data_IF_622517382764
#
_entry.id   IF_622517382764
#
_cell.length_a   1.000
_cell.length_b   1.000
_cell.length_c   1.000
_cell.angle_alpha   90.00
_cell.angle_beta   90.00
_cell.angle_gamma   90.00
#
_symmetry.space_group_name_H-M   'P 1'
#
loop_
_entity.id
_entity.type
_entity.pdbx_description
1 polymer ?
#
# COMPACT_ATOMS: atom_id res chain seq x y z
N UNK A 1 -9.40 10.01 -1.54
CA UNK A 1 -9.55 9.11 -2.63
C UNK A 1 -9.46 7.42 -2.55
N UNK A 2 -9.81 6.57 -3.23
CA UNK A 2 -10.09 5.46 -3.20
C UNK A 2 -9.62 4.49 -4.16
N UNK A 3 -8.67 4.07 -4.45
CA UNK A 3 -8.36 2.88 -5.33
C UNK A 3 -8.00 1.81 -4.85
N UNK A 4 -8.59 1.60 -6.19
CA UNK A 4 -8.26 -0.85 -5.88
C UNK A 4 -7.17 -0.92 -7.17
N UNK A 5 -6.33 -2.13 -6.39
CA UNK A 5 -4.82 -2.53 -7.38
C UNK A 5 -4.80 -3.94 -6.71
N UNK A 6 -5.00 -4.52 -8.28
CA UNK A 6 -4.87 -5.88 -8.18
C UNK A 6 -3.65 -5.85 -8.61
N UNK A 7 -2.65 -6.75 -7.61
CA UNK A 7 -1.52 -6.99 -8.28
C UNK A 7 -1.01 -8.08 -8.03
N UNK A 8 0.15 -8.80 -9.36
CA UNK A 8 0.16 -9.81 -9.42
C UNK A 8 1.93 -9.96 -9.54
N UNK A 9 2.51 -8.93 -9.99
CA UNK A 9 3.85 -8.17 -10.24
C UNK A 9 4.22 -6.99 -8.99
N UNK A 10 5.23 -7.29 -8.92
CA UNK A 10 5.35 -5.66 -8.40
C UNK A 10 5.50 -4.22 -8.46
N UNK A 11 4.61 -3.84 -7.96
CA UNK A 11 4.23 -2.07 -8.15
C UNK A 11 4.85 -1.36 -7.33
N UNK A 12 4.65 -0.22 -7.58
CA UNK A 12 5.14 1.22 -7.08
C UNK A 12 3.78 2.30 -6.58
N UNK A 13 3.99 2.60 -5.45
CA UNK A 13 2.92 3.19 -5.13
C UNK A 13 3.43 4.67 -4.71
N UNK A 14 2.96 5.86 -4.94
CA UNK A 14 3.24 7.25 -4.89
C UNK A 14 2.69 7.35 -4.06
N UNK A 15 3.10 7.69 -2.47
CA UNK A 15 2.56 8.72 -1.33
C UNK A 15 2.75 10.10 -0.96
N UNK A 16 3.36 10.71 -2.03
CA UNK A 16 3.51 11.99 -1.90
C UNK A 16 2.00 13.18 -2.15
N UNK A 17 1.12 12.73 -2.04
CA UNK A 17 -0.43 13.18 -1.83
C UNK A 17 -1.02 13.74 -0.60
N UNK A 18 -0.31 13.43 0.51
CA UNK A 18 -0.58 13.62 1.23
C UNK A 18 -0.94 12.07 2.38
N UNK A 19 -1.50 12.16 4.06
CA UNK A 19 -1.71 10.78 4.44
C UNK A 19 -2.18 9.59 3.96
N UNK A 20 -1.38 8.64 3.15
CA UNK A 20 -2.04 7.25 2.40
C UNK A 20 -2.18 6.15 3.30
N UNK A 21 -3.33 5.34 3.42
CA UNK A 21 -3.12 4.33 3.65
C UNK A 21 -2.92 3.50 2.87
N UNK A 22 -2.49 2.11 3.04
CA UNK A 22 -2.64 1.07 2.22
C UNK A 22 -3.00 -0.31 3.02
N UNK A 23 -4.40 -0.68 2.42
CA UNK A 23 -5.18 -1.70 2.85
C UNK A 23 -5.29 -2.77 2.54
N UNK A 24 -4.46 -4.51 2.60
CA UNK A 24 -4.32 -5.48 2.27
C UNK A 24 -5.82 -6.14 2.28
N UNK A 25 -6.54 -6.26 1.12
CA UNK A 25 -7.95 -6.39 1.29
C UNK A 25 -8.06 -8.23 0.94
N UNK A 26 -7.19 -8.66 0.25
CA UNK A 26 -6.95 -10.03 -0.43
C UNK A 26 -5.43 -10.48 -0.77
N UNK A 27 -5.08 -11.71 -0.46
CA UNK A 27 -3.58 -12.45 0.00
C UNK A 27 -2.27 -11.39 0.36
N UNK A 28 -1.06 -11.70 -0.19
CA UNK A 28 -0.21 -10.42 1.27
C UNK A 28 0.65 -9.92 -0.05
N UNK A 29 0.71 -8.84 0.60
CA UNK A 29 1.54 -7.71 0.02
C UNK A 29 2.99 -7.95 1.24
N UNK A 30 3.94 -7.71 0.71
CA UNK A 30 5.20 -7.46 0.91
C UNK A 30 5.70 -5.91 0.57
N UNK A 31 5.94 -5.40 1.35
CA UNK A 31 6.75 -3.76 1.55
C UNK A 31 8.20 -3.87 1.92
N UNK A 32 9.10 -4.25 0.97
CA UNK A 32 10.29 -4.22 1.22
C UNK A 32 11.37 -3.27 1.84
N UNK A 33 12.44 -3.63 2.58
CA UNK A 33 13.35 -2.37 3.39
C UNK A 33 14.12 -2.86 4.19
N UNK A 34 14.73 -2.05 5.13
CA UNK A 34 15.65 -2.85 6.06
C UNK A 34 14.72 -3.54 7.00
N UNK A 35 13.68 -3.84 7.71
CA UNK A 35 12.68 -4.19 7.73
C UNK A 35 11.27 -4.68 7.18
N UNK A 36 11.31 -5.73 6.55
CA UNK A 36 10.11 -5.98 5.37
C UNK A 36 8.76 -5.99 6.35
N UNK A 37 7.81 -5.05 5.68
CA UNK A 37 6.70 -5.05 6.16
C UNK A 37 6.05 -6.03 5.50
N UNK A 38 4.89 -7.33 6.23
CA UNK A 38 4.07 -8.24 5.75
C UNK A 38 2.82 -7.84 5.82
N UNK A 39 1.93 -7.73 4.97
CA UNK A 39 0.12 -7.08 5.37
C UNK A 39 -0.07 -8.73 4.64
N UNK A 40 -1.27 -9.46 5.55
CA UNK A 40 -2.01 -10.21 5.04
C UNK A 40 -3.70 -9.33 5.07
N UNK A 41 -4.29 -10.30 5.14
CA UNK A 41 -6.23 -10.04 4.82
C UNK A 41 -6.39 -8.90 6.17
N UNK A 42 -7.23 -7.90 5.30
CA UNK A 42 -7.72 -7.02 6.51
C UNK A 42 -6.28 -5.62 7.25
N UNK A 43 -5.11 -6.36 7.28
CA UNK A 43 -3.91 -5.73 7.37
C UNK A 43 -3.97 -4.38 7.12
N UNK A 44 -3.30 -3.14 7.51
CA UNK A 44 -3.63 -1.39 6.92
C UNK A 44 -2.17 -1.32 7.37
N UNK A 45 -1.55 -0.24 6.42
CA UNK A 45 -0.17 0.29 6.86
C UNK A 45 -0.37 1.52 6.39
N UNK A 46 0.19 2.26 7.52
CA UNK A 46 0.07 4.31 7.26
C UNK A 46 1.62 3.94 7.27
N UNK A 47 2.05 4.56 5.64
CA UNK A 47 3.38 4.52 5.63
C UNK A 47 3.58 6.25 6.55
N UNK A 48 5.08 6.14 6.86
CA UNK A 48 5.53 7.68 7.63
C UNK A 48 5.47 8.78 6.85
N UNK A 49 5.96 10.16 7.16
CA UNK A 49 5.89 10.98 6.29
C UNK A 49 6.57 11.38 5.11
N UNK A 50 7.69 10.50 5.75
CA UNK A 50 9.00 10.63 4.41
C UNK A 50 9.17 9.69 3.16
N UNK A 51 7.78 8.99 3.20
CA UNK A 51 7.78 8.04 2.36
C UNK A 51 7.32 8.34 1.24
N UNK A 52 7.96 8.62 0.27
CA UNK A 52 7.80 9.27 -1.14
C UNK A 52 6.79 8.27 -1.75
N UNK A 53 7.23 7.10 -2.21
CA UNK A 53 6.97 6.02 -3.05
C UNK A 53 7.44 4.38 -2.15
N UNK A 54 6.00 3.52 -2.41
CA UNK A 54 6.60 3.02 -1.66
C UNK A 54 6.23 1.43 -2.33
N UNK A 55 7.19 0.69 -2.85
CA UNK A 55 7.47 -0.97 -3.68
C UNK A 55 6.88 -1.66 -2.97
N UNK A 56 5.67 -2.41 -3.64
CA UNK A 56 5.15 -3.37 -2.82
C UNK A 56 5.41 -4.68 -3.91
N UNK A 57 5.85 -6.10 -2.85
CA UNK A 57 5.57 -7.36 -4.08
C UNK A 57 4.57 -8.06 -3.35
N UNK A 58 3.85 -8.87 -4.29
CA UNK A 58 2.98 -9.78 -4.35
C UNK A 58 2.99 -11.02 -3.89
N UNK A 59 2.63 -11.76 -2.88
CA UNK A 59 2.62 -12.93 -2.52
C UNK A 59 1.80 -13.91 -2.50
N UNK A 60 0.96 -14.58 -3.57
CA UNK A 60 1.18 -14.93 -4.81
C UNK A 60 0.88 -13.56 -5.60
N UNK A 61 -0.47 -13.35 -5.17
CA UNK A 61 -1.60 -12.39 -5.86
C UNK A 61 -2.22 -11.71 -4.81
N UNK A 62 -2.59 -10.09 -4.83
CA UNK A 62 -3.00 -9.60 -4.00
C UNK A 62 -3.99 -7.94 -4.07
N UNK A 63 -5.00 -7.98 -3.42
CA UNK A 63 -5.67 -6.77 -3.72
C UNK A 63 -5.38 -5.72 -3.02
N UNK A 64 -5.18 -4.29 -3.07
CA UNK A 64 -4.66 -3.85 -2.34
C UNK A 64 -5.58 -2.56 -2.56
N UNK A 65 -5.81 -1.76 -1.45
CA UNK A 65 -6.90 -0.42 -2.21
C UNK A 65 -5.87 0.82 -0.71
N UNK A 66 -5.28 1.51 -1.50
CA UNK A 66 -4.75 2.81 -1.99
C UNK A 66 -5.85 4.18 -0.94
N UNK A 67 -5.74 4.12 -0.31
CA UNK A 67 -6.66 4.93 0.70
C UNK A 67 -6.08 6.78 0.55
N UNK A 68 -6.42 7.70 -0.13
CA UNK A 68 -5.66 8.57 0.12
C UNK A 68 -6.47 9.87 0.64
N UNK A 69 -6.04 10.73 1.59
CA UNK A 69 -6.64 10.90 2.42
C UNK A 69 -6.24 12.47 2.50
N UNK A 70 -7.60 13.20 1.46
CA UNK A 70 -7.35 14.87 1.23
C UNK A 70 -8.32 15.45 1.92
N UNK A 71 -7.98 16.86 2.60
CA UNK A 71 -8.39 17.94 3.20
C UNK A 71 -9.77 17.95 2.03
N UNK A 72 -11.28 18.39 2.80
CA UNK A 72 -12.14 18.60 2.37
C UNK A 72 -11.77 19.60 2.09
N UNK A 73 -12.10 20.18 0.82
CA UNK A 73 -12.43 21.53 -0.52
C UNK A 73 -13.50 22.71 0.64
#
# INVERSE_FOLDING_TARGET
>A
QVERLAISTPVEIPTEAGPTLILCHRGHAIFPGAAPIRLGPLDTLLPGPDASVLRVQPAPDATLFVIRIIAAA
#
